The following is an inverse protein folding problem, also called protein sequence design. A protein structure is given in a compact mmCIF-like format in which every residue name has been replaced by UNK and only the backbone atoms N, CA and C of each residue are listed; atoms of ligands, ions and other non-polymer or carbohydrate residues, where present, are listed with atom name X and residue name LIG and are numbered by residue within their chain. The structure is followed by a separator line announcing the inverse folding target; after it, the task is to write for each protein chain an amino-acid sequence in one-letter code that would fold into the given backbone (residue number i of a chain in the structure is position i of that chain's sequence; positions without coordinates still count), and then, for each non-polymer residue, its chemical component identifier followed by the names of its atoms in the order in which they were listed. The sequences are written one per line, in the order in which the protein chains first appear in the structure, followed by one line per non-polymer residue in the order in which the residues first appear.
data_IF_422392202308
#
_entry.id   IF_422392202308
#
_cell.length_a   1.000
_cell.length_b   1.000
_cell.length_c   1.000
_cell.angle_alpha   90.00
_cell.angle_beta   90.00
_cell.angle_gamma   90.00
#
_symmetry.space_group_name_H-M   'P 1'
#
loop_
_entity.id
_entity.type
_entity.pdbx_description
1 polymer ?
#
# COMPACT_ATOMS: atom_id res chain seq x y z
N UNK A 1 -13.03 16.26 -2.50
CA UNK A 1 -14.43 16.13 -1.80
C UNK A 1 -15.58 16.29 -2.05
N UNK A 2 -15.20 18.10 -2.63
CA UNK A 2 -16.47 18.17 -3.65
C UNK A 2 -17.00 17.71 -4.49
N UNK A 3 -15.90 17.14 -6.12
CA UNK A 3 -16.64 16.21 -7.43
C UNK A 3 -17.44 14.94 -6.47
N UNK A 4 -17.16 14.16 -5.33
CA UNK A 4 -17.86 12.81 -5.14
C UNK A 4 -19.20 13.29 -4.25
N UNK A 5 -19.40 14.59 -3.38
CA UNK A 5 -20.75 14.47 -2.99
C UNK A 5 -21.69 14.95 -4.59
N UNK A 6 -20.68 15.46 -4.97
CA UNK A 6 -21.46 16.01 -6.64
C UNK A 6 -22.09 14.67 -7.42
N UNK A 7 -21.04 13.76 -7.42
CA UNK A 7 -21.47 12.35 -7.48
C UNK A 7 -22.63 11.37 -7.19
N UNK A 8 -22.39 11.91 -6.43
CA UNK A 8 -23.91 11.04 -5.01
C UNK A 8 -24.72 12.23 -5.56
N UNK A 9 -25.19 13.28 -5.49
CA UNK A 9 -26.00 14.08 -5.72
C UNK A 9 -26.35 13.59 -7.19
N UNK A 10 -25.48 13.68 -8.04
CA UNK A 10 -26.13 12.95 -9.87
C UNK A 10 -26.56 12.03 -9.89
N UNK A 11 -25.97 11.21 -9.11
CA UNK A 11 -26.54 9.62 -8.79
C UNK A 11 -28.15 9.54 -8.22
N UNK A 12 -28.33 10.36 -6.97
CA UNK A 12 -29.80 10.43 -6.70
C UNK A 12 -31.08 11.01 -7.59
N UNK A 13 -30.55 12.04 -8.36
CA UNK A 13 -31.18 12.67 -9.94
C UNK A 13 -31.30 11.74 -10.79
N UNK A 14 -30.40 10.69 -10.80
CA UNK A 14 -30.78 10.07 -12.32
C UNK A 14 -31.66 8.86 -11.62
N UNK A 15 -31.46 8.40 -10.27
CA UNK A 15 -32.71 7.58 -9.69
C UNK A 15 -33.83 8.40 -9.34
N UNK A 16 -34.00 9.15 -9.60
CA UNK A 16 -35.63 9.82 -9.40
C UNK A 16 -35.88 10.16 -10.71
N UNK A 17 -34.97 10.23 -11.82
CA UNK A 17 -35.55 10.64 -13.37
C UNK A 17 -35.43 8.70 -13.90
N UNK A 18 -34.86 7.71 -13.46
CA UNK A 18 -35.40 6.48 -13.93
C UNK A 18 -36.49 6.25 -13.50
N UNK A 19 -36.92 6.49 -11.93
CA UNK A 19 -38.07 6.02 -11.60
C UNK A 19 -39.35 6.91 -12.36
N UNK A 20 -38.86 7.91 -12.63
CA UNK A 20 -40.37 9.12 -13.52
C UNK A 20 -40.54 7.71 -14.60
N UNK A 21 -39.88 7.79 -15.56
CA UNK A 21 -39.52 7.26 -16.66
C UNK A 21 -39.85 5.71 -16.75
N UNK A 22 -39.73 4.98 -15.46
CA UNK A 22 -40.56 3.69 -15.62
C UNK A 22 -39.22 2.84 -15.77
N UNK A 23 -38.06 3.35 -15.95
CA UNK A 23 -36.79 2.23 -16.72
C UNK A 23 -36.42 1.61 -15.30
N UNK A 24 -36.84 0.50 -14.78
CA UNK A 24 -36.49 -0.43 -13.64
C UNK A 24 -35.44 -0.54 -14.13
N UNK A 25 -34.82 -1.19 -15.01
CA UNK A 25 -33.17 -1.20 -15.47
C UNK A 25 -32.71 -0.54 -14.94
N UNK A 26 -32.43 0.81 -15.08
CA UNK A 26 -31.87 2.08 -14.79
C UNK A 26 -31.84 1.89 -13.20
N UNK A 27 -32.77 1.78 -12.76
CA UNK A 27 -33.20 2.06 -11.43
C UNK A 27 -32.34 1.45 -10.43
N UNK A 28 -32.54 -0.31 -10.53
CA UNK A 28 -31.80 -1.65 -10.26
C UNK A 28 -30.24 -1.39 -10.47
N UNK A 29 -29.89 -0.61 -11.41
CA UNK A 29 -28.03 -0.38 -11.86
C UNK A 29 -27.84 0.83 -10.91
N UNK A 30 -29.10 1.95 -10.55
CA UNK A 30 -28.63 3.13 -9.61
C UNK A 30 -28.16 2.02 -8.10
N UNK A 31 -29.18 1.53 -8.12
CA UNK A 31 -29.09 0.80 -6.67
C UNK A 31 -28.47 -0.14 -6.19
N UNK A 32 -27.95 -0.71 -6.80
CA UNK A 32 -26.80 -1.15 -7.30
C UNK A 32 -25.54 -1.06 -6.53
N UNK A 33 -25.50 0.63 -7.94
CA UNK A 33 -24.16 1.62 -7.08
C UNK A 33 -24.23 2.44 -5.93
N UNK A 34 -25.32 2.12 -4.76
CA UNK A 34 -25.61 2.88 -3.94
C UNK A 34 -25.37 1.95 -2.85
N UNK A 35 -24.46 0.88 -3.31
CA UNK A 35 -24.32 -0.16 -1.98
C UNK A 35 -24.01 0.46 -0.84
N UNK A 36 -24.38 0.48 0.20
CA UNK A 36 -23.29 0.83 1.41
C UNK A 36 -22.38 -0.47 1.73
N UNK A 37 -20.70 0.34 1.92
CA UNK A 37 -19.65 -0.45 2.40
C UNK A 37 -20.55 -1.16 3.71
N UNK A 38 -20.33 -2.44 3.77
CA UNK A 38 -21.12 -3.04 5.61
C UNK A 38 -20.51 -4.41 5.29
N UNK A 39 -18.92 -4.07 5.69
CA UNK A 39 -18.87 -5.30 5.64
C UNK A 39 -19.04 -6.27 6.88
N UNK A 40 -18.49 -7.77 6.54
CA UNK A 40 -19.46 -8.60 7.88
C UNK A 40 -18.21 -8.78 9.22
N UNK A 41 -18.53 -8.83 10.02
CA UNK A 41 -18.04 -8.46 11.94
C UNK A 41 -17.63 -9.82 11.56
N UNK A 42 -15.94 -9.85 11.92
CA UNK A 42 -15.56 -11.38 12.30
C UNK A 42 -15.07 -11.18 13.76
N UNK A 43 -14.85 -12.25 14.92
CA UNK A 43 -14.56 -12.19 15.64
C UNK A 43 -12.78 -11.74 16.01
N UNK A 44 -11.90 -12.10 14.60
CA UNK A 44 -10.63 -12.24 14.52
C UNK A 44 -10.23 -11.16 13.87
N UNK A 45 -11.16 -10.11 13.44
CA UNK A 45 -11.05 -8.73 12.58
C UNK A 45 -9.62 -7.59 13.57
N UNK A 46 -8.60 -8.01 12.30
CA UNK A 46 -7.75 -7.18 12.96
C UNK A 46 -8.17 -5.59 13.38
N UNK A 47 -7.56 -5.17 14.48
CA UNK A 47 -7.82 -3.86 15.13
C UNK A 47 -7.40 -2.10 13.85
N UNK A 48 -6.65 -2.67 13.06
CA UNK A 48 -6.77 -1.67 11.86
C UNK A 48 -7.58 -1.99 10.87
N UNK A 49 -8.39 -3.02 10.45
CA UNK A 49 -9.64 -3.25 10.14
C UNK A 49 -10.78 -2.29 10.58
N UNK A 50 -10.70 -3.32 11.89
CA UNK A 50 -11.79 -2.09 12.25
C UNK A 50 -11.92 -0.64 12.75
N UNK A 51 -10.65 -0.33 12.63
CA UNK A 51 -10.20 1.31 12.63
C UNK A 51 -10.85 1.60 11.05
N UNK A 52 -10.54 1.01 9.88
CA UNK A 52 -10.81 1.57 9.04
C UNK A 52 -12.19 1.57 8.54
N UNK A 53 -12.42 0.47 8.69
CA UNK A 53 -14.27 0.27 9.20
C UNK A 53 -15.14 1.49 9.51
N UNK A 54 -14.73 1.60 10.67
CA UNK A 54 -15.38 2.92 11.53
C UNK A 54 -15.19 4.34 10.60
N UNK A 55 -13.92 4.24 9.91
CA UNK A 55 -13.83 5.28 9.15
C UNK A 55 -14.43 5.79 7.69
N UNK A 56 -14.83 4.37 7.00
CA UNK A 56 -15.65 4.55 5.38
C UNK A 56 -16.65 4.26 6.01
N UNK A 57 -17.50 3.85 7.27
CA UNK A 57 -18.57 3.54 7.42
C UNK A 57 -19.52 4.74 6.72
N UNK A 58 -20.79 4.30 6.14
CA UNK A 58 -22.04 4.99 5.36
C UNK A 58 -21.52 5.37 4.40
N UNK A 59 -20.72 5.00 3.90
CA UNK A 59 -19.76 5.17 2.05
C UNK A 59 -20.59 4.24 1.12
N UNK A 60 -20.67 4.72 -0.20
CA UNK A 60 -20.85 3.42 -1.00
C UNK A 60 -19.41 2.52 -1.18
N UNK A 61 -19.64 1.33 -2.02
CA UNK A 61 -18.80 0.58 -2.42
C UNK A 61 -17.90 1.36 -3.48
N UNK A 62 -18.56 1.51 -4.19
CA UNK A 62 -18.32 2.47 -5.57
C UNK A 62 -17.66 3.71 -5.54
N UNK A 63 -18.05 4.60 -4.10
CA UNK A 63 -16.86 5.55 -3.78
C UNK A 63 -15.82 5.42 -3.22
N UNK A 64 -15.72 4.02 -2.53
CA UNK A 64 -14.43 4.18 -2.05
C UNK A 64 -13.51 2.68 -3.15
N UNK A 65 -13.99 2.41 -3.69
CA UNK A 65 -13.54 2.24 -5.23
C UNK A 65 -13.16 3.17 -5.97
N UNK A 66 -13.71 3.76 -6.24
CA UNK A 66 -13.21 5.41 -6.92
C UNK A 66 -11.90 6.26 -6.07
N UNK A 67 -12.22 6.41 -4.90
CA UNK A 67 -10.95 6.57 -4.15
C UNK A 67 -9.77 5.86 -4.21
N UNK A 68 -9.70 4.26 -3.92
CA UNK A 68 -8.83 3.59 -4.70
C UNK A 68 -8.28 3.28 -5.62
N UNK A 69 -8.09 3.58 -6.80
CA UNK A 69 -7.55 3.89 -7.92
C UNK A 69 -7.50 5.63 -7.86
N UNK A 70 -7.83 6.91 -7.52
CA UNK A 70 -7.20 8.03 -7.03
C UNK A 70 -5.72 7.82 -6.15
N UNK A 71 -5.99 7.27 -5.40
CA UNK A 71 -4.74 6.89 -4.49
C UNK A 71 -3.42 6.02 -4.93
N UNK A 72 -3.99 5.20 -6.23
CA UNK A 72 -3.29 4.20 -6.84
C UNK A 72 -2.58 5.12 -7.95
N UNK A 73 -3.38 6.00 -8.69
CA UNK A 73 -2.87 7.38 -9.72
C UNK A 73 -1.66 8.19 -8.25
N UNK A 74 -2.02 8.51 -7.41
CA UNK A 74 -1.10 9.34 -6.85
C UNK A 74 0.03 8.06 -6.56
N UNK A 75 0.09 7.18 -6.05
CA UNK A 75 1.10 6.44 -5.40
C UNK A 75 2.40 6.20 -6.81
N UNK A 76 1.88 6.28 -8.01
CA UNK A 76 1.99 5.91 -9.21
C UNK A 76 3.14 7.40 -9.74
N UNK A 77 2.42 8.66 -9.48
CA UNK A 77 3.43 9.98 -9.41
C UNK A 77 4.17 9.88 -8.54
N UNK A 78 3.87 9.97 -7.12
CA UNK A 78 5.33 9.85 -6.25
C UNK A 78 5.87 8.65 -6.13
N UNK A 79 5.55 7.39 -6.96
CA UNK A 79 7.14 6.43 -7.69
C UNK A 79 7.78 7.32 -8.43
N UNK A 80 7.50 7.75 -9.15
CA UNK A 80 7.83 8.08 -10.57
C UNK A 80 9.03 9.42 -10.43
N UNK A 81 8.21 10.52 -9.27
CA UNK A 81 9.30 11.30 -8.83
C UNK A 81 9.89 10.89 -8.11
N UNK A 82 10.02 9.88 -7.69
CA UNK A 82 10.82 9.51 -6.35
C UNK A 82 10.54 10.30 -5.15
N UNK A 83 9.03 10.67 -5.06
CA UNK A 83 8.86 11.26 -3.73
C UNK A 83 8.05 10.29 -2.75
N UNK A 84 9.13 9.55 -1.91
CA UNK A 84 8.93 8.85 -0.49
C UNK A 84 7.91 8.99 0.58
N UNK A 85 8.00 10.42 0.73
CA UNK A 85 7.41 10.65 2.02
C UNK A 85 5.47 10.53 1.81
N UNK A 86 5.26 11.43 0.36
CA UNK A 86 4.10 11.23 -0.94
C UNK A 86 3.88 9.61 -1.20
N UNK A 87 4.23 8.91 -1.58
CA UNK A 87 4.62 7.71 -1.63
C UNK A 87 3.35 6.74 -0.44
N UNK A 88 4.70 6.67 0.53
CA UNK A 88 4.45 6.48 2.11
C UNK A 88 3.08 6.88 2.20
N UNK A 89 2.34 7.85 2.37
CA UNK A 89 1.63 8.62 2.91
C UNK A 89 0.63 8.25 2.38
N UNK A 90 0.42 7.98 0.60
CA UNK A 90 -0.83 7.58 -0.12
C UNK A 90 -0.86 5.82 0.02
N UNK A 91 0.14 5.26 0.09
CA UNK A 91 0.12 4.34 0.49
C UNK A 91 -0.77 3.61 1.70
N UNK A 92 -0.51 4.19 2.78
CA UNK A 92 -1.46 4.13 4.09
C UNK A 92 -3.02 4.44 3.89
N UNK A 93 -3.04 5.10 2.87
CA UNK A 93 -4.52 6.00 3.00
C UNK A 93 -5.02 4.67 1.85
N UNK A 94 -4.54 4.12 1.00
CA UNK A 94 -5.02 3.18 0.03
C UNK A 94 -4.93 1.96 0.56
N UNK A 95 -4.24 1.40 1.64
CA UNK A 95 -4.30 0.18 2.49
C UNK A 95 -5.66 -0.26 3.28
N UNK A 96 -6.13 1.33 3.80
CA UNK A 96 -7.77 1.37 3.75
C UNK A 96 -8.90 0.97 3.05
N UNK A 97 -8.21 0.77 1.64
CA UNK A 97 -9.74 0.60 0.56
C UNK A 97 -9.47 -0.71 0.09
N UNK A 98 -8.49 -1.66 0.46
CA UNK A 98 -8.23 -3.00 -0.31
C UNK A 98 -9.44 -3.71 0.18
N UNK A 99 -10.09 -3.54 1.42
CA UNK A 99 -11.09 -4.71 1.75
C UNK A 99 -12.06 -4.11 0.99
N UNK A 100 -12.49 -2.92 1.15
CA UNK A 100 -13.89 -2.34 -0.37
C UNK A 100 -13.47 -2.73 -1.55
N UNK A 101 -12.33 -2.73 -2.09
CA UNK A 101 -11.76 -3.13 -3.36
C UNK A 101 -12.06 -4.80 -3.46
N UNK A 102 -12.06 -5.22 -2.40
CA UNK A 102 -12.35 -6.76 -2.43
C UNK A 102 -13.95 -6.91 -3.05
N UNK A 103 -14.40 -6.59 -2.10
CA UNK A 103 -16.11 -6.29 -2.07
C UNK A 103 -16.32 -5.77 -3.16
N UNK A 104 -16.04 -5.04 -4.08
CA UNK A 104 -16.81 -4.39 -5.38
C UNK A 104 -16.14 -5.54 -6.22
N UNK A 105 -15.34 -6.15 -5.74
CA UNK A 105 -14.83 -7.32 -7.10
C UNK A 105 -15.19 -8.19 -7.42
N UNK A 106 -15.96 -8.91 -5.67
CA UNK A 106 -17.05 -10.09 -5.55
C UNK A 106 -18.12 -9.51 -6.86
N UNK A 107 -18.78 -8.40 -6.16
CA UNK A 107 -19.84 -7.94 -6.54
C UNK A 107 -20.09 -8.09 -8.05
N UNK A 108 -19.14 -7.13 -8.24
CA UNK A 108 -19.17 -6.70 -10.03
C UNK A 108 -19.15 -7.73 -10.88
N UNK A 109 -17.74 -8.72 -10.56
CA UNK A 109 -17.06 -9.94 -11.53
C UNK A 109 -17.21 -11.07 -10.87
N UNK A 110 -17.79 -11.08 -9.58
CA UNK A 110 -17.93 -12.46 -8.54
C UNK A 110 -16.34 -13.42 -8.73
N UNK A 111 -15.08 -12.31 -8.95
CA UNK A 111 -13.92 -12.94 -8.53
C UNK A 111 -12.87 -11.73 -7.85
N UNK A 112 -12.18 -12.13 -7.53
CA UNK A 112 -10.65 -11.27 -7.15
C UNK A 112 -9.65 -11.62 -8.38
N UNK A 113 -9.91 -11.15 -8.82
CA UNK A 113 -8.43 -11.53 -10.13
C UNK A 113 -6.58 -10.30 -9.83
N UNK A 114 -6.77 -9.12 -9.05
CA UNK A 114 -6.00 -8.14 -8.81
C UNK A 114 -4.59 -8.71 -8.21
N UNK A 115 -3.18 -9.22 -9.29
CA UNK A 115 -1.97 -9.77 -9.04
C UNK A 115 -1.22 -8.95 -8.13
N UNK A 116 -1.42 -7.20 -8.26
CA UNK A 116 -0.71 -6.34 -7.94
C UNK A 116 -1.32 -5.47 -7.30
N UNK A 117 -0.99 -4.97 -6.05
CA UNK A 117 -1.45 -3.39 -5.12
C UNK A 117 -0.47 -2.87 -4.66
N UNK A 118 -0.34 -1.70 -5.55
CA UNK A 118 0.87 -1.18 -5.14
C UNK A 118 1.11 -0.43 -4.13
N UNK A 119 0.13 -0.11 -3.18
CA UNK A 119 -0.01 0.18 -1.96
C UNK A 119 0.81 -0.82 -0.68
N UNK A 120 0.53 -2.32 -1.44
CA UNK A 120 1.05 -3.32 -0.41
C UNK A 120 2.72 -3.38 -1.01
N UNK A 121 3.00 -3.49 -2.12
CA UNK A 121 4.29 -3.54 -2.83
C UNK A 121 5.30 -2.85 -2.58
N UNK A 122 4.71 -1.26 -2.50
CA UNK A 122 5.67 -0.28 -2.63
C UNK A 122 5.62 0.18 -1.13
N UNK A 123 4.24 -0.28 -0.29
CA UNK A 123 4.27 0.00 1.60
C UNK A 123 5.09 -1.26 1.83
N UNK A 124 5.42 -2.15 1.78
CA UNK A 124 6.23 -3.47 2.45
C UNK A 124 8.46 -2.72 1.97
N UNK A 125 7.91 -2.62 1.06
CA UNK A 125 9.88 -2.02 0.71
C UNK A 125 10.09 -0.29 1.48
N UNK A 126 8.88 0.66 1.35
CA UNK A 126 9.43 1.87 1.82
C UNK A 126 9.03 2.03 3.11
N UNK A 127 8.26 1.37 4.27
CA UNK A 127 8.00 1.41 5.58
C UNK A 127 9.21 0.27 5.84
N UNK A 128 9.78 -0.84 5.09
CA UNK A 128 10.96 -1.28 5.83
C UNK A 128 11.87 -0.64 6.55
N UNK A 129 12.26 -0.20 5.11
CA UNK A 129 14.01 0.83 5.20
C UNK A 129 14.08 1.67 6.06
N UNK A 130 12.49 2.42 5.98
CA UNK A 130 12.16 3.44 6.70
C UNK A 130 12.02 3.22 8.47
N UNK A 131 11.95 1.87 8.61
CA UNK A 131 11.80 1.15 10.17
C UNK A 131 10.22 1.73 10.63
N UNK A 132 9.40 1.15 9.64
CA UNK A 132 7.63 1.66 10.22
C UNK A 132 7.51 0.76 10.58
N UNK A 133 7.42 0.08 11.78
CA UNK A 133 7.67 -1.58 12.14
C UNK A 133 5.33 -1.41 12.00
N UNK A 134 5.27 -0.73 12.72
CA UNK A 134 3.43 -0.61 12.93
C UNK A 134 3.14 -0.39 11.30
N UNK A 135 2.99 -0.04 10.60
CA UNK A 135 2.93 -0.43 9.20
C UNK A 135 3.13 -1.54 8.62
N UNK A 136 4.14 -2.25 8.90
CA UNK A 136 4.47 -3.54 8.38
C UNK A 136 3.58 -4.82 9.25
N UNK A 137 3.22 -4.54 10.34
CA UNK A 137 2.53 -4.94 11.21
C UNK A 137 0.80 -4.88 10.58
N UNK A 138 0.24 -3.49 9.96
CA UNK A 138 -0.69 -3.76 9.87
C UNK A 138 -0.71 -4.19 8.75
N UNK A 139 0.13 -4.13 7.23
CA UNK A 139 -0.24 -4.70 6.25
C UNK A 139 0.14 -6.24 6.34
N UNK A 140 1.12 -6.87 7.65
CA UNK A 140 0.95 -8.26 8.06
C UNK A 140 -0.33 -8.52 8.36
N UNK A 141 -1.49 -7.69 9.03
CA UNK A 141 -2.56 -8.20 9.55
C UNK A 141 -3.58 -7.98 8.64
N UNK A 142 -3.54 -7.03 7.81
CA UNK A 142 -4.20 -7.47 6.05
C UNK A 142 -4.14 -8.25 5.45
N UNK A 143 -3.02 -9.09 4.97
CA UNK A 143 -2.58 -9.86 3.94
C UNK A 143 -3.36 -11.03 4.73
N UNK A 144 -2.74 -11.39 6.12
CA UNK A 144 -3.03 -12.71 6.87
C UNK A 144 -4.83 -12.64 7.11
N UNK A 145 -5.45 -11.45 7.07
CA UNK A 145 -6.95 -11.66 7.47
C UNK A 145 -8.08 -11.94 5.94
N UNK A 146 -7.16 -11.60 4.66
CA UNK A 146 -7.86 -11.65 3.40
C UNK A 146 -7.58 -12.89 2.65
N UNK A 147 -7.85 -13.89 2.24
CA UNK A 147 -7.00 -15.30 1.66
C UNK A 147 -6.80 -14.71 0.37
N UNK A 148 -7.79 -13.56 -0.57
CA UNK A 148 -7.25 -13.15 -1.76
C UNK A 148 -6.10 -12.20 -1.97
N UNK A 149 -5.23 -12.12 -0.50
CA UNK A 149 -4.12 -11.20 -0.86
C UNK A 149 -3.31 -12.48 -0.20
N UNK A 150 -3.51 -13.92 -0.14
CA UNK A 150 -2.49 -14.89 0.45
C UNK A 150 -0.91 -14.99 -0.06
N UNK A 151 -0.74 -14.66 -1.68
CA UNK A 151 0.66 -14.60 -2.74
C UNK A 151 1.54 -13.50 -1.95
N UNK A 152 0.66 -12.75 -0.93
CA UNK A 152 1.94 -11.66 0.00
C UNK A 152 2.29 -11.72 1.28
N UNK A 153 2.27 -13.04 1.61
CA UNK A 153 2.72 -13.14 3.01
C UNK A 153 4.35 -13.80 2.92
N UNK A 154 4.63 -14.29 1.66
CA UNK A 154 6.76 -14.01 1.51
C UNK A 154 7.12 -12.97 1.59
N UNK A 155 6.16 -11.87 0.61
CA UNK A 155 6.77 -10.37 0.43
C UNK A 155 6.91 -9.52 2.16
N UNK A 156 5.75 -10.20 2.82
CA UNK A 156 5.53 -9.14 4.30
C UNK A 156 6.86 -9.97 5.22
N UNK A 157 7.15 -11.25 5.22
CA UNK A 157 9.00 -11.39 6.25
C UNK A 157 9.53 -10.87 5.12
N UNK A 158 9.59 -10.85 4.25
CA UNK A 158 11.06 -10.01 3.28
C UNK A 158 11.03 -8.85 3.63
N UNK A 159 9.90 -8.45 3.99
CA UNK A 159 9.95 -6.54 4.22
C UNK A 159 10.24 -6.83 6.01
N UNK A 160 10.33 -7.57 6.84
CA UNK A 160 10.37 -7.66 7.89
C UNK A 160 12.07 -8.33 7.91
N UNK A 161 12.53 -8.99 7.21
CA UNK A 161 13.94 -9.20 7.14
C UNK A 161 14.93 -7.86 6.51
N UNK A 162 14.21 -7.09 5.81
CA UNK A 162 14.83 -6.21 5.07
C UNK A 162 14.46 -4.62 6.20
N UNK A 163 13.64 -4.87 7.03
CA UNK A 163 13.64 -3.73 8.24
C UNK A 163 14.58 -3.82 8.99
N UNK A 164 15.05 -5.22 9.64
CA UNK A 164 16.78 -5.84 10.29
C UNK A 164 17.58 -5.16 9.84
N UNK A 165 18.20 -5.62 8.19
CA UNK A 165 18.89 -5.46 7.55
C UNK A 165 19.02 -3.73 7.15
N UNK A 166 18.54 -3.31 7.35
CA UNK A 166 18.06 -1.41 6.82
C UNK A 166 18.80 -1.37 8.11
N UNK A 167 18.06 -1.54 9.44
CA UNK A 167 18.83 -0.81 10.67
C UNK A 167 20.43 -1.53 11.06
N UNK A 168 20.75 -2.83 10.34
CA UNK A 168 22.25 -3.02 10.86
C UNK A 168 23.30 -2.73 9.85
N UNK A 169 22.68 -2.27 8.50
CA UNK A 169 23.73 -1.39 7.54
C UNK A 169 23.73 0.19 7.99
N UNK A 170 22.93 0.94 8.50
CA UNK A 170 22.61 1.95 9.05
C UNK A 170 23.33 2.22 10.35
N UNK A 171 23.36 1.07 11.40
CA UNK A 171 24.43 1.33 12.31
C UNK A 171 25.73 1.02 11.85
N UNK A 172 26.21 0.00 11.11
CA UNK A 172 27.37 -0.47 10.80
C UNK A 172 28.23 0.92 10.04
N UNK A 173 26.74 1.56 9.26
CA UNK A 173 28.03 3.31 8.98
C UNK A 173 28.15 4.12 10.24
N UNK A 174 27.19 4.07 10.83
CA UNK A 174 26.90 5.40 11.65
C UNK A 174 28.21 4.88 12.76
N UNK A 175 28.83 3.46 13.06
CA UNK A 175 29.23 3.10 14.04
C UNK A 175 30.94 3.60 13.32
N UNK A 176 31.59 3.27 12.22
CA UNK A 176 31.87 2.79 11.41
C UNK A 176 32.69 4.00 10.59
N UNK A 177 31.73 5.21 10.48
CA UNK A 177 32.05 5.50 8.99
C UNK A 177 31.49 4.58 7.40
N UNK A 178 32.16 6.06 6.34
CA UNK A 178 31.77 5.60 5.35
C UNK A 178 32.23 4.48 5.07
N UNK A 179 31.21 3.21 4.47
CA UNK A 179 31.28 1.78 4.03
C UNK A 179 31.53 1.77 2.95
N UNK A 180 32.85 0.59 1.95
CA UNK A 180 32.77 0.21 0.54
C UNK A 180 31.55 -0.69 0.58
N UNK A 181 30.55 -0.42 -0.09
CA UNK A 181 29.42 -1.25 -0.60
C UNK A 181 29.75 -3.08 -0.82
N UNK A 182 30.78 -3.20 -1.43
CA UNK A 182 31.34 -5.00 -1.75
C UNK A 182 31.85 -5.55 -0.95
N UNK A 183 32.14 -4.41 0.65
CA UNK A 183 32.80 -4.94 1.63
C UNK A 183 31.75 -5.51 2.97
N UNK A 184 30.42 -4.85 2.60
CA UNK A 184 29.08 -5.06 3.10
C UNK A 184 28.69 -6.44 4.06
N UNK A 185 29.00 -7.76 2.69
CA UNK A 185 28.26 -8.73 2.81
C UNK A 185 29.28 -9.17 4.34
N UNK A 186 30.73 -9.01 4.20
CA UNK A 186 31.71 -9.66 4.90
C UNK A 186 31.24 -8.94 6.34
N UNK A 187 31.11 -7.73 6.41
CA UNK A 187 31.03 -6.84 7.89
C UNK A 187 29.55 -7.02 8.31
N UNK A 188 28.49 -7.40 7.47
CA UNK A 188 27.42 -8.11 8.47
C UNK A 188 26.83 -9.50 8.07
N UNK A 189 27.99 -10.71 7.96
CA UNK A 189 27.49 -12.04 7.99
C UNK A 189 26.50 -12.30 7.42
N UNK A 190 26.31 -11.79 6.50
CA UNK A 190 25.24 -12.29 5.14
C UNK A 190 25.78 -13.05 4.48
N UNK A 191 24.85 -13.93 3.60
CA UNK A 191 25.37 -14.67 2.59
C UNK A 191 24.43 -13.66 1.23
N UNK A 192 23.25 -13.20 1.03
CA UNK A 192 22.36 -12.85 0.14
C UNK A 192 22.99 -11.62 -0.18
N UNK A 193 23.81 -11.24 -1.22
CA UNK A 193 24.48 -9.99 -1.43
C UNK A 193 23.42 -9.54 -2.63
N UNK A 194 22.40 -9.85 -3.05
CA UNK A 194 21.40 -9.23 -4.10
C UNK A 194 20.40 -8.59 -3.07
N UNK A 195 19.93 -9.36 -2.04
CA UNK A 195 18.86 -8.93 -1.06
C UNK A 195 19.42 -7.52 -0.51
N UNK A 196 20.74 -7.43 0.19
CA UNK A 196 21.73 -6.69 0.68
C UNK A 196 22.09 -5.50 -0.35
N UNK A 197 22.84 -5.47 -1.67
CA UNK A 197 22.63 -4.39 -2.73
C UNK A 197 21.08 -3.79 -3.34
N UNK A 198 19.99 -4.34 -3.32
CA UNK A 198 18.55 -3.91 -3.36
C UNK A 198 18.05 -2.92 -2.17
N UNK A 199 18.47 -3.61 -1.00
CA UNK A 199 18.47 -2.96 0.50
C UNK A 199 18.92 -1.29 0.44
N UNK A 200 20.12 -1.71 -0.19
CA UNK A 200 21.04 -0.31 0.01
C UNK A 200 20.57 0.80 -1.25
N UNK A 201 19.62 -0.09 -2.12
CA UNK A 201 19.28 0.81 -3.14
C UNK A 201 18.11 1.67 -2.90
N UNK A 202 17.00 0.69 -2.15
CA UNK A 202 15.66 1.56 -1.40
C UNK A 202 16.32 2.92 -0.48
N UNK A 203 17.49 2.16 0.43
CA UNK A 203 17.57 3.30 1.30
C UNK A 203 18.24 4.07 0.47
N UNK A 204 19.04 4.33 -0.50
CA UNK A 204 19.41 5.81 -0.88
C UNK A 204 18.07 6.34 -1.62
N UNK A 205 16.87 5.61 -2.10
CA UNK A 205 15.71 6.26 -2.85
C UNK A 205 15.09 6.75 -1.82
N UNK A 206 15.22 5.88 -0.55
CA UNK A 206 14.89 6.68 0.45
C UNK A 206 15.18 7.73 1.65
N UNK A 207 16.44 7.91 0.51
CA UNK A 207 17.08 9.49 1.23
C UNK A 207 17.71 8.94 2.44
N UNK A 208 17.99 7.96 3.05
CA UNK A 208 18.48 6.95 4.42
C UNK A 208 20.15 6.89 4.07
N UNK A 209 20.27 6.75 2.82
CA UNK A 209 21.79 6.55 3.01
C UNK A 209 22.19 7.40 1.47
N UNK A 210 23.66 7.69 0.99
CA UNK A 210 23.96 8.41 0.38
C UNK A 210 25.05 7.44 -0.49
N UNK A 211 25.84 7.60 -2.22
CA UNK A 211 26.64 6.80 -2.83
C UNK A 211 27.33 7.50 -3.13
N UNK A 212 28.99 7.07 -2.95
CA UNK A 212 30.15 8.24 -4.00
C UNK A 212 30.87 7.23 -4.63
N UNK A 213 32.20 7.33 -4.99
CA UNK A 213 32.77 6.54 -6.06
C UNK A 213 34.14 7.22 -5.46
N UNK A 214 35.01 6.01 -5.49
CA UNK A 214 36.62 6.46 -5.23
C UNK A 214 36.85 5.42 -6.16
N UNK A 215 37.76 6.24 -7.46
CA UNK A 215 37.95 5.21 -8.66
C UNK A 215 36.89 4.32 -9.08
N UNK A 216 37.08 2.83 -9.02
CA UNK A 216 36.34 1.82 -9.19
C UNK A 216 35.52 1.36 -8.09
N UNK A 217 35.67 1.76 -7.03
CA UNK A 217 34.87 1.31 -5.59
C UNK A 217 33.91 1.88 -5.69
N UNK A 218 32.54 1.74 -5.09
CA UNK A 218 31.27 2.60 -4.54
C UNK A 218 30.99 2.06 -2.78
N UNK A 219 30.96 3.28 -2.63
CA UNK A 219 31.32 3.78 -1.09
C UNK A 219 29.44 4.53 -0.55
N UNK A 220 29.46 4.01 0.60
CA UNK A 220 27.80 4.43 0.73
C UNK A 220 28.08 5.20 2.08
N UNK A 221 27.35 6.12 2.83
CA UNK A 221 27.43 6.59 3.56
C UNK A 221 25.78 7.07 4.09
N UNK A 222 25.79 7.79 5.43
CA UNK A 222 24.43 8.37 6.12
C UNK A 222 24.36 9.68 5.20
N UNK A 223 22.95 9.90 4.55
CA UNK A 223 22.73 11.12 4.60
C UNK A 223 22.59 12.28 5.79
#
# INVERSE_FOLDING_TARGET
MEEYKNLFYVREKALAEAKLNNNYKESIRIYEEHTIYKPAEHPNTPVILKKIRSAYKGNTIEYLNNLYFKFLQKIQQADKANNINELLFNSQISLGLIEPLIYYNYKHYNSFDIKTIPAIDKGLIYFSVNGIIGQLKNIADIVEFFPELKFYKFHVDLAFKRAKLSSKIYNQIKNNGDCQQSKLKNKLELSDGRFIATTINYMIKAKKLDKYKIGKETFIKIE
#
